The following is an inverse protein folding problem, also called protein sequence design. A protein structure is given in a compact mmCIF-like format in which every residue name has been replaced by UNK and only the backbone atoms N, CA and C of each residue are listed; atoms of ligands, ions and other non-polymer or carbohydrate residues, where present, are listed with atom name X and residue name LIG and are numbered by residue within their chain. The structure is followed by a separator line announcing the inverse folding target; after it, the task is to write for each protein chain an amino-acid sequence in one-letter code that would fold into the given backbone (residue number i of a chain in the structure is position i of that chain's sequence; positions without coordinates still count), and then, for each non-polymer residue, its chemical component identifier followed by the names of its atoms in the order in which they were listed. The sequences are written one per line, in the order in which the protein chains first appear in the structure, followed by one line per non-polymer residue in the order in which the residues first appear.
data_IF_059979768895
#
_entry.id   IF_059979768895
#
_cell.length_a   1.000
_cell.length_b   1.000
_cell.length_c   1.000
_cell.angle_alpha   90.00
_cell.angle_beta   90.00
_cell.angle_gamma   90.00
#
_symmetry.space_group_name_H-M   'P 1'
#
loop_
_entity.id
_entity.type
_entity.pdbx_description
1 polymer ?
#
# COMPACT_ATOMS: atom_id res chain seq x y z
N UNK A 1 -0.87 -8.45 8.77
CA UNK A 1 0.45 -7.52 8.61
C UNK A 1 1.31 -6.97 9.61
N UNK A 2 2.40 -7.02 9.81
CA UNK A 2 3.25 -6.73 11.09
C UNK A 2 4.09 -5.14 9.97
N UNK A 3 4.65 -4.45 10.58
CA UNK A 3 5.58 -3.08 10.29
C UNK A 3 6.56 -3.82 9.62
N UNK A 4 7.35 -3.22 8.93
CA UNK A 4 9.18 -3.56 8.51
C UNK A 4 8.99 -1.84 7.95
N UNK A 5 10.12 -1.55 9.07
CA UNK A 5 10.83 -0.34 8.56
C UNK A 5 11.80 -0.20 7.62
N UNK A 6 11.78 1.16 6.84
CA UNK A 6 12.58 0.81 5.64
C UNK A 6 13.86 1.19 6.02
N UNK A 7 14.84 0.49 5.57
CA UNK A 7 16.03 0.34 6.11
C UNK A 7 17.27 1.84 5.34
N UNK A 8 16.64 2.72 4.21
CA UNK A 8 17.08 3.80 4.08
C UNK A 8 15.81 5.02 3.47
N UNK A 9 16.47 5.68 3.04
CA UNK A 9 15.91 6.99 2.71
C UNK A 9 14.64 6.88 1.08
N UNK A 10 14.95 5.88 0.79
CA UNK A 10 14.28 5.55 -0.94
C UNK A 10 13.84 3.90 -0.52
N UNK A 11 13.61 3.52 0.35
CA UNK A 11 12.94 1.96 0.72
C UNK A 11 11.90 1.85 1.15
N UNK A 12 11.16 2.91 0.94
CA UNK A 12 9.44 2.89 1.01
C UNK A 12 8.75 1.87 0.23
N UNK A 13 9.01 1.86 -1.04
CA UNK A 13 8.53 0.91 -1.50
C UNK A 13 8.81 -0.41 -1.36
N UNK A 14 10.31 -0.68 -1.59
CA UNK A 14 10.86 -2.24 -0.84
C UNK A 14 10.26 -3.14 -0.02
N UNK A 15 9.92 -1.87 1.55
CA UNK A 15 9.63 -2.17 2.70
C UNK A 15 7.97 -2.57 2.62
N UNK A 16 7.14 -1.72 1.94
CA UNK A 16 5.68 -2.40 1.60
C UNK A 16 5.47 -3.48 1.14
N UNK A 17 6.07 -3.39 0.09
CA UNK A 17 6.11 -4.63 -0.93
C UNK A 17 6.43 -5.57 -0.22
N UNK A 18 7.66 -6.17 0.42
CA UNK A 18 7.88 -7.20 1.75
C UNK A 18 6.58 -7.36 3.32
N UNK A 19 6.23 -6.03 3.21
CA UNK A 19 4.79 -6.27 4.02
C UNK A 19 3.58 -7.00 3.27
N UNK A 20 3.55 -6.49 2.30
CA UNK A 20 2.15 -7.42 1.28
C UNK A 20 2.76 -8.64 1.07
N UNK A 21 3.55 -8.92 0.55
CA UNK A 21 3.95 -10.30 0.29
C UNK A 21 4.25 -10.85 1.05
N UNK A 22 4.72 -10.68 2.05
CA UNK A 22 4.47 -11.24 3.32
C UNK A 22 3.44 -12.15 3.69
N UNK A 23 2.24 -10.80 3.63
CA UNK A 23 0.52 -11.24 4.12
C UNK A 23 0.21 -12.38 3.16
N UNK A 24 0.25 -11.86 1.95
CA UNK A 24 -0.20 -12.62 0.60
C UNK A 24 1.12 -14.33 0.70
N UNK A 25 1.34 -14.50 1.88
CA UNK A 25 2.64 -15.55 1.33
C UNK A 25 3.26 -15.73 0.17
N UNK A 26 3.49 -14.55 -0.13
CA UNK A 26 4.47 -15.11 -1.47
C UNK A 26 5.82 -15.00 -1.18
N UNK A 27 6.10 -15.06 0.13
CA UNK A 27 7.57 -15.50 0.48
C UNK A 27 8.16 -14.23 1.51
N UNK A 28 9.45 -14.50 2.03
CA UNK A 28 9.74 -13.81 3.31
C UNK A 28 11.11 -13.01 2.05
N UNK A 29 11.35 -11.73 2.21
CA UNK A 29 12.12 -11.07 1.35
C UNK A 29 12.87 -10.19 2.35
N UNK A 30 14.23 -9.55 2.33
CA UNK A 30 15.24 -8.56 2.68
C UNK A 30 14.73 -7.84 1.79
N UNK A 31 14.48 -6.25 2.50
CA UNK A 31 14.23 -4.84 1.78
C UNK A 31 15.24 -4.88 0.36
N UNK A 32 16.65 -5.46 0.51
CA UNK A 32 17.41 -5.47 -0.93
C UNK A 32 17.44 -6.76 -1.42
N UNK A 33 16.32 -7.84 -1.33
CA UNK A 33 16.18 -8.44 -2.74
C UNK A 33 14.96 -7.84 -3.13
N UNK A 34 13.93 -7.47 -2.35
CA UNK A 34 13.20 -6.65 -3.07
C UNK A 34 13.10 -5.51 -3.75
N UNK A 35 14.06 -4.61 -3.46
CA UNK A 35 14.22 -3.73 -4.38
C UNK A 35 14.96 -4.16 -5.66
N UNK A 36 15.49 -4.95 -5.86
CA UNK A 36 16.41 -5.25 -7.28
C UNK A 36 15.07 -5.92 -7.63
N UNK A 37 14.14 -6.45 -7.29
CA UNK A 37 12.83 -7.18 -7.82
C UNK A 37 12.05 -6.36 -8.67
N UNK A 38 11.73 -5.00 -7.78
CA UNK A 38 11.23 -3.90 -8.23
C UNK A 38 12.09 -3.22 -9.42
N UNK A 39 13.13 -3.12 -9.29
CA UNK A 39 13.98 -2.21 -9.76
C UNK A 39 14.12 -0.70 -9.45
N UNK A 40 14.26 -0.54 -7.80
CA UNK A 40 14.65 0.43 -7.03
C UNK A 40 15.62 1.10 -7.18
N UNK A 41 16.03 2.75 -7.48
CA UNK A 41 16.70 3.12 -7.39
C UNK A 41 16.84 4.46 -6.20
N UNK A 42 17.94 5.09 -6.48
CA UNK A 42 18.10 6.20 -5.10
C UNK A 42 17.19 7.43 -5.28
N UNK A 43 16.35 7.45 -7.02
CA UNK A 43 14.68 8.24 -6.83
C UNK A 43 13.56 7.47 -6.43
N UNK A 44 13.76 6.09 -5.54
CA UNK A 44 12.82 5.38 -5.04
C UNK A 44 11.98 4.13 -6.02
N UNK A 45 10.98 3.90 -5.74
CA UNK A 45 10.29 3.37 -6.45
C UNK A 45 8.90 3.81 -6.92
N UNK A 46 8.07 3.37 -8.21
CA UNK A 46 7.01 3.62 -9.04
C UNK A 46 6.11 3.02 -7.94
N UNK A 47 4.56 2.92 -8.14
CA UNK A 47 3.15 2.34 -8.29
C UNK A 47 3.14 1.38 -8.95
N UNK A 48 3.74 1.51 -10.41
CA UNK A 48 3.61 0.14 -10.96
C UNK A 48 5.02 -0.50 -11.30
N UNK A 49 5.95 -0.24 -10.69
CA UNK A 49 6.89 -1.36 -10.05
C UNK A 49 6.30 -2.39 -9.38
N UNK A 50 5.78 -1.40 -8.19
CA UNK A 50 5.46 -2.29 -7.13
C UNK A 50 3.99 -3.28 -7.34
N UNK A 51 3.14 -2.93 -8.23
CA UNK A 51 2.54 -3.60 -9.02
C UNK A 51 2.78 -4.67 -9.71
N UNK A 52 3.46 -4.52 -10.57
CA UNK A 52 3.87 -5.37 -11.81
C UNK A 52 5.02 -6.55 -10.86
N UNK A 53 5.52 -5.94 -9.68
CA UNK A 53 6.15 -7.35 -8.61
C UNK A 53 5.27 -8.29 -7.91
N UNK A 54 4.30 -7.21 -7.75
CA UNK A 54 3.61 -8.21 -6.55
C UNK A 54 2.64 -9.31 -7.44
N UNK A 55 2.38 -8.99 -8.77
CA UNK A 55 1.52 -9.83 -9.85
C UNK A 55 2.26 -10.76 -10.24
N UNK A 56 3.85 -10.40 -10.68
CA UNK A 56 4.53 -11.01 -10.61
C UNK A 56 5.35 -12.28 -9.74
N UNK A 57 5.21 -12.16 -8.77
CA UNK A 57 5.22 -12.95 -7.53
C UNK A 57 3.97 -13.58 -7.30
N UNK A 58 2.86 -13.42 -7.22
CA UNK A 58 1.22 -14.03 -7.25
C UNK A 58 1.50 -14.87 -8.64
N UNK A 59 2.08 -14.53 -9.92
CA UNK A 59 1.30 -15.54 -11.11
C UNK A 59 2.90 -16.81 -10.86
N UNK A 60 3.48 -16.94 -9.55
CA UNK A 60 3.88 -18.04 -8.96
C UNK A 60 3.39 -19.06 -8.15
N UNK A 61 2.16 -18.70 -8.10
CA UNK A 61 1.40 -19.68 -7.21
C UNK A 61 -0.25 -20.00 -7.61
N UNK A 62 -0.82 -20.18 -6.99
CA UNK A 62 -2.19 -20.76 -7.72
C UNK A 62 -3.61 -19.48 -7.63
N UNK A 63 -2.51 -18.38 -6.90
CA UNK A 63 -3.81 -17.77 -6.81
C UNK A 63 -3.54 -16.86 -7.99
N UNK A 64 -5.00 -16.64 -8.23
CA UNK A 64 -5.77 -15.71 -9.46
C UNK A 64 -5.79 -14.55 -8.88
N UNK A 65 -5.95 -13.73 -7.95
CA UNK A 65 -6.10 -12.62 -7.66
C UNK A 65 -5.09 -11.74 -8.16
N UNK A 66 -5.22 -10.72 -8.85
CA UNK A 66 -3.82 -9.57 -9.09
C UNK A 66 -4.30 -8.21 -8.83
N UNK A 67 -3.24 -6.82 -8.22
CA UNK A 67 -2.88 -5.91 -7.98
C UNK A 67 -3.25 -4.94 -9.50
N UNK A 68 -4.25 -4.34 -9.19
CA UNK A 68 -4.69 -3.58 -10.28
C UNK A 68 -4.38 -1.94 -9.98
N UNK A 69 -3.62 -0.95 -10.96
CA UNK A 69 -2.98 0.36 -10.44
C UNK A 69 -4.18 0.87 -10.89
N UNK A 70 -4.57 1.67 -9.86
CA UNK A 70 -5.97 2.78 -10.07
C UNK A 70 -5.85 4.21 -9.86
N UNK A 71 -6.49 5.30 -10.41
CA UNK A 71 -6.52 6.79 -9.74
C UNK A 71 -7.64 6.83 -8.84
N UNK A 72 -6.87 7.86 -7.64
CA UNK A 72 -7.94 8.31 -6.66
C UNK A 72 -8.93 8.72 -6.97
N UNK A 73 -10.07 8.49 -6.18
CA UNK A 73 -11.52 9.07 -6.16
C UNK A 73 -12.05 8.92 -4.44
N UNK A 74 -12.74 10.02 -4.08
CA UNK A 74 -13.26 9.34 -2.42
C UNK A 74 -13.92 8.24 -2.59
N UNK A 75 -14.81 7.76 -3.47
CA UNK A 75 -15.73 6.79 -4.11
C UNK A 75 -15.16 5.68 -4.02
N UNK A 76 -14.00 5.80 -4.85
CA UNK A 76 -13.01 4.52 -5.50
C UNK A 76 -12.30 3.85 -4.43
N UNK A 77 -11.68 4.85 -3.57
CA UNK A 77 -10.43 4.50 -2.08
C UNK A 77 -11.45 4.03 -0.97
N UNK A 78 -12.94 3.99 -0.60
CA UNK A 78 -13.71 3.45 -0.07
C UNK A 78 -13.74 1.78 -0.56
N UNK A 79 -14.04 2.24 -2.05
CA UNK A 79 -15.05 0.72 -2.54
C UNK A 79 -13.09 -0.09 -2.76
N UNK A 80 -11.93 0.26 -2.93
CA UNK A 80 -11.25 -0.49 -3.21
C UNK A 80 -10.77 -0.74 -2.28
N UNK A 81 -10.79 -0.28 -0.70
CA UNK A 81 -10.73 -0.91 0.27
C UNK A 81 -11.48 -1.96 0.99
N UNK A 82 -12.71 -1.70 0.94
CA UNK A 82 -13.66 -2.70 1.29
C UNK A 82 -13.84 -3.88 0.33
N UNK A 83 -13.54 -3.54 -0.83
CA UNK A 83 -13.57 -5.11 -1.87
C UNK A 83 -12.22 -6.07 -1.62
N UNK A 84 -11.08 -5.06 -1.21
CA UNK A 84 -10.00 -5.46 -1.48
C UNK A 84 -9.69 -6.37 0.17
N UNK A 85 -10.10 -5.50 1.15
CA UNK A 85 -9.98 -6.13 2.68
C UNK A 85 -11.17 -7.13 3.01
N UNK A 86 -11.95 -7.35 2.26
CA UNK A 86 -12.84 -8.34 1.96
C UNK A 86 -12.27 -9.75 1.77
N UNK A 87 -11.45 -9.64 1.07
CA UNK A 87 -10.55 -11.01 -0.05
C UNK A 87 -9.46 -11.09 0.84
N UNK A 88 -9.13 -10.71 1.87
CA UNK A 88 -7.94 -10.46 2.62
C UNK A 88 -6.54 -10.24 1.80
N UNK A 89 -7.09 -9.28 0.73
CA UNK A 89 -5.76 -8.55 -0.23
C UNK A 89 -5.78 -7.03 0.26
N UNK A 90 -4.62 -7.17 0.84
CA UNK A 90 -3.87 -5.45 1.17
C UNK A 90 -3.72 -4.49 0.01
N UNK A 91 -3.65 -2.85 0.16
CA UNK A 91 -3.62 -2.47 -0.87
C UNK A 91 -2.09 -1.45 -0.31
N UNK A 92 -1.53 -1.21 -1.39
CA UNK A 92 -0.70 0.24 -0.92
C UNK A 92 -1.14 1.45 -1.72
N UNK A 93 -0.63 2.11 -1.04
CA UNK A 93 -0.62 3.57 -1.09
C UNK A 93 0.25 4.69 -1.50
N UNK A 94 0.09 5.48 -2.53
CA UNK A 94 1.00 6.37 -2.02
C UNK A 94 0.68 7.78 -2.07
N UNK A 95 1.66 8.13 -1.05
CA UNK A 95 0.66 9.36 -0.12
C UNK A 95 2.11 10.32 0.19
N UNK A 96 1.73 11.70 0.46
CA UNK A 96 3.09 12.85 0.54
C UNK A 96 2.59 13.44 1.70
N UNK A 97 1.59 14.20 2.09
CA UNK A 97 1.46 14.83 3.04
C UNK A 97 0.47 13.87 4.09
N UNK A 98 0.73 12.93 4.66
CA UNK A 98 0.17 12.66 5.99
C UNK A 98 -0.33 13.21 7.03
N UNK A 99 -1.14 12.99 8.29
CA UNK A 99 -1.68 13.98 8.78
C UNK A 99 -0.40 14.34 10.11
N UNK A 100 0.43 13.40 10.66
CA UNK A 100 1.80 13.18 11.54
C UNK A 100 2.98 13.97 10.34
N UNK A 101 3.13 14.22 9.52
CA UNK A 101 4.07 14.00 8.44
C UNK A 101 4.36 14.66 7.27
N UNK A 102 5.05 15.29 6.63
CA UNK A 102 5.17 15.57 5.08
C UNK A 102 6.46 14.70 4.47
N UNK A 103 6.04 14.09 3.66
CA UNK A 103 7.62 12.96 3.06
C UNK A 103 7.40 13.93 1.44
N UNK A 104 8.82 14.44 1.43
CA UNK A 104 9.41 15.11 0.25
C UNK A 104 8.48 15.19 -0.86
N UNK A 105 8.70 13.62 -1.32
CA UNK A 105 8.97 12.90 -2.93
C UNK A 105 7.99 12.02 -2.79
N UNK A 106 7.30 11.77 -2.28
CA UNK A 106 6.37 10.47 -1.40
C UNK A 106 6.51 9.39 -1.20
N UNK A 107 6.00 8.57 -0.79
CA UNK A 107 5.68 7.78 0.24
C UNK A 107 4.53 6.40 0.02
N UNK A 108 5.42 5.39 0.22
CA UNK A 108 4.53 3.87 0.17
C UNK A 108 3.96 3.72 1.48
N UNK A 109 2.99 2.71 1.58
CA UNK A 109 2.38 2.62 3.07
C UNK A 109 1.34 1.27 2.35
N UNK A 110 1.28 0.71 3.60
CA UNK A 110 0.40 -0.16 3.24
C UNK A 110 -1.12 -0.47 4.02
N UNK A 111 -2.02 -0.49 3.25
CA UNK A 111 -3.04 -0.97 4.13
C UNK A 111 -3.60 -2.26 4.40
N UNK A 112 -4.35 -2.51 6.00
CA UNK A 112 -4.18 -3.90 6.45
C UNK A 112 -5.58 -3.78 7.33
N UNK A 113 -6.25 -2.90 7.30
CA UNK A 113 -7.59 -3.06 7.98
C UNK A 113 -8.27 -1.46 7.84
N UNK A 114 -10.12 -1.38 7.92
CA UNK A 114 -10.71 -0.40 8.22
C UNK A 114 -11.98 -1.00 8.93
N UNK A 115 -12.43 0.28 8.95
CA UNK A 115 -13.90 0.42 9.66
C UNK A 115 -14.46 1.65 9.50
N UNK A 116 -15.59 1.23 8.85
CA UNK A 116 -16.75 1.90 7.99
C UNK A 116 -18.25 1.80 8.61
N UNK A 117 -18.86 2.74 9.56
CA UNK A 117 -19.87 3.04 10.26
C UNK A 117 -20.86 3.72 9.11
N UNK A 118 -22.28 2.60 8.84
CA UNK A 118 -22.67 3.06 7.36
C UNK A 118 -23.97 4.11 8.57
N UNK A 119 -23.98 3.94 9.69
CA UNK A 119 -25.01 5.18 10.78
C UNK A 119 -24.71 5.88 10.86
N UNK A 120 -23.11 6.39 11.37
CA UNK A 120 -22.79 7.54 11.78
C UNK A 120 -21.89 8.31 10.69
N UNK A 121 -21.50 7.51 9.21
CA UNK A 121 -20.58 7.85 8.11
C UNK A 121 -18.84 7.88 8.66
N UNK A 122 -18.67 7.29 9.64
CA UNK A 122 -17.65 7.38 10.31
C UNK A 122 -16.54 6.21 9.91
N UNK A 123 -15.80 6.45 9.12
CA UNK A 123 -15.01 6.08 8.20
C UNK A 123 -13.18 6.09 8.59
N UNK A 124 -12.69 5.08 8.87
CA UNK A 124 -11.32 4.79 9.22
C UNK A 124 -10.61 3.64 8.80
N UNK A 125 -9.23 3.76 8.13
CA UNK A 125 -8.76 2.38 7.50
C UNK A 125 -7.24 2.84 8.32
N UNK A 126 -6.92 1.42 8.77
CA UNK A 126 -5.42 1.03 9.64
C UNK A 126 -4.36 1.05 8.69
N UNK A 127 -3.28 1.76 8.76
CA UNK A 127 -2.46 1.22 7.83
C UNK A 127 -1.15 0.85 8.24
N UNK A 128 0.04 0.64 7.50
CA UNK A 128 1.37 0.25 8.16
C UNK A 128 1.82 1.42 7.77
N UNK A 129 3.05 1.67 8.17
CA UNK A 129 3.99 2.46 7.65
C UNK A 129 5.48 2.50 7.60
N UNK A 130 6.30 2.26 7.00
CA UNK A 130 7.58 2.06 6.75
C UNK A 130 8.28 2.93 7.21
N UNK A 131 8.11 4.21 7.46
CA UNK A 131 8.73 5.83 7.37
C UNK A 131 9.59 5.41 8.46
N UNK A 132 11.09 5.83 8.43
CA UNK A 132 12.46 5.50 9.21
C UNK A 132 11.84 6.03 10.55
N UNK A 133 11.24 6.94 10.90
CA UNK A 133 10.86 8.18 11.81
C UNK A 133 9.43 8.11 12.71
N UNK A 134 8.19 7.69 11.82
CA UNK A 134 7.09 7.30 11.93
C UNK A 134 6.93 5.94 11.58
N UNK A 135 7.81 5.00 11.67
CA UNK A 135 7.42 3.31 11.19
C UNK A 135 6.43 2.84 12.30
N UNK A 136 5.31 2.75 12.36
CA UNK A 136 4.22 1.55 13.05
C UNK A 136 2.85 1.73 12.32
N UNK A 137 1.80 1.13 13.24
CA UNK A 137 0.56 1.24 12.55
C UNK A 137 -0.76 2.24 13.17
N UNK A 138 -1.05 2.97 12.61
CA UNK A 138 -1.72 3.93 12.65
C UNK A 138 -3.37 3.83 11.75
N UNK A 139 -4.48 4.56 12.33
CA UNK A 139 -5.42 4.22 11.85
C UNK A 139 -5.84 6.04 11.50
N UNK A 140 -6.31 6.42 10.43
CA UNK A 140 -6.75 7.93 10.37
C UNK A 140 -8.11 7.34 9.43
N UNK A 141 -9.18 8.55 9.48
CA UNK A 141 -9.96 8.69 8.40
C UNK A 141 -9.77 8.72 6.95
N UNK A 142 -11.01 7.90 6.23
CA UNK A 142 -11.01 7.68 4.85
C UNK A 142 -10.56 8.83 4.49
N UNK A 143 -11.04 10.30 5.15
CA UNK A 143 -11.10 11.78 4.19
C UNK A 143 -9.49 11.82 4.50
N UNK A 144 -8.95 11.60 5.59
CA UNK A 144 -6.96 12.24 5.74
C UNK A 144 -6.29 11.13 4.89
N UNK A 145 -6.51 10.24 4.32
CA UNK A 145 -6.22 8.99 3.54
C UNK A 145 -5.95 9.88 1.98
N UNK A 146 -7.53 9.74 1.49
CA UNK A 146 -7.84 10.36 0.66
C UNK A 146 -6.66 11.84 -0.02
N UNK A 147 -7.12 12.57 0.94
CA UNK A 147 -6.11 13.88 1.15
C UNK A 147 -4.62 13.24 0.53
N UNK A 148 -3.81 12.73 1.64
CA UNK A 148 -2.55 12.11 1.62
C UNK A 148 -2.24 11.11 -0.13
N UNK A 149 -2.99 10.90 -0.32
CA UNK A 149 -2.50 9.79 -1.65
C UNK A 149 -2.92 11.07 -2.61
N UNK A 150 -3.81 11.91 -2.63
CA UNK A 150 -4.13 13.50 -3.85
C UNK A 150 -2.62 13.55 -3.73
N UNK A 151 -2.23 14.49 -2.89
CA UNK A 151 -1.02 15.08 -2.53
C UNK A 151 0.11 14.83 -3.13
N UNK A 152 0.34 12.92 -2.89
CA UNK A 152 1.14 12.18 -3.86
C UNK A 152 1.23 12.45 -5.40
N UNK A 153 0.34 11.76 -6.07
CA UNK A 153 -0.20 11.86 -7.39
C UNK A 153 -1.13 11.29 -7.55
N UNK A 154 -2.40 10.91 -7.07
CA UNK A 154 -3.57 10.22 -6.76
C UNK A 154 -3.48 9.05 -7.57
N UNK A 155 -2.80 7.60 -6.96
CA UNK A 155 -2.53 6.23 -7.63
C UNK A 155 -2.26 5.90 -6.47
N UNK A 156 -3.15 4.58 -6.74
CA UNK A 156 -2.60 3.64 -5.83
C UNK A 156 -3.12 2.08 -6.16
N UNK A 157 -2.26 1.30 -5.46
CA UNK A 157 -2.66 -0.28 -5.72
C UNK A 157 -3.41 -1.07 -5.03
N UNK A 158 -4.97 -1.71 -5.65
CA UNK A 158 -5.65 -2.31 -4.67
C UNK A 158 -5.95 -3.66 -5.69
N UNK A 159 -6.84 -4.60 -4.98
CA UNK A 159 -6.79 -6.06 -5.85
C UNK A 159 -8.16 -5.71 -6.97
N UNK A 160 -7.28 -6.03 -8.31
CA UNK A 160 -8.42 -6.36 -9.20
C UNK A 160 -9.65 -7.10 -9.31
N UNK A 161 -10.61 -6.17 -9.41
CA UNK A 161 -12.03 -7.00 -9.13
C UNK A 161 -12.79 -7.67 -9.93
N UNK A 162 -11.86 -7.98 -11.19
CA UNK A 162 -12.39 -8.90 -12.35
C UNK A 162 -11.78 -10.20 -11.78
N UNK A 163 -10.80 -10.40 -10.90
CA UNK A 163 -9.94 -11.67 -10.78
C UNK A 163 -10.42 -12.10 -9.26
N UNK A 164 -11.43 -11.67 -8.67
CA UNK A 164 -11.98 -12.93 -7.60
C UNK A 164 -13.42 -13.39 -8.09
#
# INVERSE_FOLDING_TARGET
MSVITQENGYYCGPATACMVAKTLGLGTYTQKEMASLLGTTTSGTSGAQICNTLNSLLSKTSDTRRFQRVTISTAALETSVRSSLRNDFPLTLNVKEMPNYTSGSGHFIAVKGYYFNTSTDFKTITICDPHPTYSGTYTYTLEEMETAVESSNGYYNRLDATTV
#
